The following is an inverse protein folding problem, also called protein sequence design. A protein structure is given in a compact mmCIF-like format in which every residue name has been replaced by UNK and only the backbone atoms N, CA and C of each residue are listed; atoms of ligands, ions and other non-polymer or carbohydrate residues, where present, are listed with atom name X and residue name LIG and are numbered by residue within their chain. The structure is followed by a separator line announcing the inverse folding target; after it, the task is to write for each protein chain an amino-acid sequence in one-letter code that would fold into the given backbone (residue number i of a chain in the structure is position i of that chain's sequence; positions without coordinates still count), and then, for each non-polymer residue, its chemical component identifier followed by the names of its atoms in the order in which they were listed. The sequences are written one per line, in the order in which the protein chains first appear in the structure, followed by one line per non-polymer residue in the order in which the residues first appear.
data_IF_609019339751
#
_entry.id   IF_609019339751
#
_cell.length_a   1.000
_cell.length_b   1.000
_cell.length_c   1.000
_cell.angle_alpha   90.00
_cell.angle_beta   90.00
_cell.angle_gamma   90.00
#
_symmetry.space_group_name_H-M   'P 1'
#
loop_
_entity.id
_entity.type
_entity.pdbx_description
1 polymer ?
#
# COMPACT_ATOMS: atom_id res chain seq x y z
N UNK A 1 -15.65 -26.22 -14.07
CA UNK A 1 -15.75 -27.00 -12.90
C UNK A 1 -15.15 -25.42 -11.95
N UNK A 2 -16.42 -25.16 -10.59
CA UNK A 2 -16.07 -24.01 -10.03
C UNK A 2 -15.61 -22.64 -9.98
N UNK A 3 -16.97 -21.78 -10.38
CA UNK A 3 -16.86 -20.13 -10.57
C UNK A 3 -16.66 -20.58 -8.90
N UNK A 4 -15.46 -20.43 -8.44
CA UNK A 4 -15.38 -19.93 -6.89
C UNK A 4 -16.40 -18.75 -6.38
N UNK A 5 -17.10 -18.74 -5.75
CA UNK A 5 -18.21 -17.57 -5.82
C UNK A 5 -17.66 -16.82 -4.53
N UNK A 6 -16.27 -15.52 -5.03
CA UNK A 6 -15.73 -14.97 -4.73
C UNK A 6 -16.09 -13.86 -4.12
N UNK A 7 -16.85 -13.58 -2.91
CA UNK A 7 -17.63 -12.60 -1.82
C UNK A 7 -16.84 -11.26 -2.25
N UNK A 8 -17.66 -10.50 -3.31
CA UNK A 8 -17.69 -9.06 -3.93
C UNK A 8 -17.98 -7.96 -2.96
N UNK A 9 -17.19 -7.25 -2.06
CA UNK A 9 -17.48 -6.46 -1.18
C UNK A 9 -18.68 -5.34 -1.80
N UNK A 10 -19.87 -5.51 -1.54
CA UNK A 10 -20.85 -4.67 -1.94
C UNK A 10 -20.82 -3.27 -1.34
N UNK A 11 -19.54 -2.61 -1.86
CA UNK A 11 -19.24 -1.44 -2.09
C UNK A 11 -19.42 -0.02 -3.07
N UNK A 12 -20.48 1.05 -2.50
CA UNK A 12 -20.46 1.78 -3.36
C UNK A 12 -19.16 2.77 -4.09
N UNK A 13 -18.26 2.98 -2.88
CA UNK A 13 -17.03 3.60 -2.98
C UNK A 13 -15.70 2.79 -2.92
N UNK A 14 -14.68 2.75 -3.27
CA UNK A 14 -13.51 1.78 -3.00
C UNK A 14 -12.99 2.17 -1.53
N UNK A 15 -12.73 1.03 -1.09
CA UNK A 15 -12.25 0.93 0.20
C UNK A 15 -11.04 0.42 0.27
N UNK A 16 -10.37 1.69 1.06
CA UNK A 16 -8.46 1.54 1.33
C UNK A 16 -8.39 1.01 2.83
N UNK A 17 -7.87 -0.24 2.96
CA UNK A 17 -7.86 -0.69 4.23
C UNK A 17 -6.32 -0.52 4.87
N UNK A 18 -5.71 -0.07 5.99
CA UNK A 18 -4.45 0.21 6.42
C UNK A 18 -4.66 -1.27 7.39
N UNK A 19 -3.13 -2.04 7.03
CA UNK A 19 -2.94 -3.01 8.13
C UNK A 19 -1.37 -3.05 8.81
N UNK A 20 -1.94 -2.92 10.14
CA UNK A 20 -0.89 -1.92 11.36
C UNK A 20 -0.47 -3.20 11.94
N UNK A 21 0.47 -3.34 12.34
CA UNK A 21 1.28 -4.54 13.27
C UNK A 21 2.52 -4.72 13.69
N UNK A 22 2.79 -5.24 14.92
CA UNK A 22 4.38 -5.44 14.96
C UNK A 22 5.18 -6.46 14.13
N UNK A 23 6.11 -6.06 13.86
CA UNK A 23 7.04 -7.06 13.17
C UNK A 23 6.97 -8.50 13.38
N UNK A 24 6.82 -9.39 12.69
CA UNK A 24 6.62 -10.82 13.04
C UNK A 24 5.43 -10.98 12.71
N UNK A 25 4.03 -10.03 13.33
CA UNK A 25 2.59 -10.69 13.59
C UNK A 25 2.10 -11.44 12.36
N UNK A 26 2.51 -11.69 11.32
CA UNK A 26 1.80 -12.23 10.22
C UNK A 26 0.84 -10.84 9.27
N UNK A 27 1.12 -10.06 9.20
CA UNK A 27 0.01 -9.40 8.92
C UNK A 27 0.53 -9.58 7.34
N UNK A 28 1.95 -9.55 6.80
CA UNK A 28 2.07 -10.04 5.36
C UNK A 28 1.62 -11.01 4.83
N UNK A 29 1.19 -12.22 5.54
CA UNK A 29 0.24 -13.56 5.70
C UNK A 29 -0.63 -13.35 5.33
N UNK A 30 -1.66 -12.42 6.27
CA UNK A 30 -3.22 -12.31 6.55
C UNK A 30 -3.64 -11.44 5.45
N UNK A 31 -2.49 -10.38 4.77
CA UNK A 31 -3.00 -9.07 3.95
C UNK A 31 -2.94 -10.22 2.15
N UNK A 32 -2.17 -11.33 2.05
CA UNK A 32 -2.07 -12.25 0.85
C UNK A 32 -3.34 -13.24 1.09
N UNK A 33 -3.72 -13.61 1.99
CA UNK A 33 -4.79 -14.10 2.30
C UNK A 33 -6.11 -13.27 1.92
N UNK A 34 -6.12 -12.23 2.16
CA UNK A 34 -7.20 -11.59 2.03
C UNK A 34 -7.55 -10.79 0.44
N UNK A 35 -6.41 -10.59 -0.27
CA UNK A 35 -6.25 -10.44 -1.91
C UNK A 35 -6.76 -11.64 -2.37
N UNK A 36 -6.37 -12.99 -2.01
CA UNK A 36 -6.61 -14.08 -2.94
C UNK A 36 -8.19 -13.99 -2.88
N UNK A 37 -8.52 -13.69 -1.73
CA UNK A 37 -9.97 -14.72 -1.02
C UNK A 37 -11.16 -13.55 -1.44
N UNK A 38 -10.50 -12.17 -1.65
CA UNK A 38 -12.08 -11.29 -1.43
C UNK A 38 -11.50 -10.23 -2.65
N UNK A 39 -10.77 -10.60 -4.10
CA UNK A 39 -10.75 -9.44 -5.05
C UNK A 39 -10.48 -8.43 -4.67
N UNK A 40 -9.15 -7.85 -3.85
CA UNK A 40 -8.45 -7.22 -3.51
C UNK A 40 -7.00 -7.05 -3.71
N UNK A 41 -6.49 -5.80 -3.58
CA UNK A 41 -5.54 -5.04 -4.38
C UNK A 41 -4.01 -5.13 -2.91
N UNK A 42 -3.55 -6.36 -2.87
CA UNK A 42 -2.03 -6.09 -1.61
C UNK A 42 -1.40 -5.21 -1.87
N UNK A 43 -0.76 -3.51 -1.60
CA UNK A 43 0.06 -2.83 -1.62
C UNK A 43 0.99 -3.55 -0.61
N UNK A 44 2.00 -4.21 -0.67
CA UNK A 44 3.39 -3.73 0.67
C UNK A 44 4.29 -2.70 0.73
N UNK A 45 4.13 -2.00 1.47
CA UNK A 45 4.98 -0.31 1.14
C UNK A 45 7.04 -0.84 1.18
N UNK A 46 6.66 -2.39 2.28
CA UNK A 46 8.13 -2.58 2.26
C UNK A 46 8.45 -3.00 0.69
N UNK A 47 7.89 -4.14 -0.31
CA UNK A 47 7.95 -4.39 -1.54
C UNK A 47 8.01 -3.45 -2.38
N UNK A 48 6.75 -2.19 -2.53
CA UNK A 48 6.82 -1.15 -3.18
C UNK A 48 8.47 -0.16 -2.71
N UNK A 49 9.13 0.13 -1.97
CA UNK A 49 10.13 1.14 -1.75
C UNK A 49 11.06 -0.26 -2.59
N UNK A 50 11.14 -1.22 -2.65
CA UNK A 50 12.06 -2.26 -2.92
C UNK A 50 12.27 -2.22 -4.38
N UNK A 51 10.72 -2.36 -5.44
CA UNK A 51 10.60 -2.69 -6.59
C UNK A 51 11.53 -1.06 -7.25
N UNK A 52 10.95 0.10 -5.93
CA UNK A 52 11.22 1.71 -6.97
C UNK A 52 13.15 1.60 -6.52
N UNK A 53 13.64 0.78 -5.98
CA UNK A 53 15.23 0.50 -5.42
C UNK A 53 15.94 0.32 -6.63
N UNK A 54 15.42 -0.49 -8.18
CA UNK A 54 15.19 -1.08 -9.23
C UNK A 54 14.84 -0.39 -10.58
N UNK A 55 13.78 0.25 -9.61
CA UNK A 55 13.80 1.03 -11.50
C UNK A 55 14.40 2.41 -11.89
N UNK A 56 14.62 2.56 -12.79
CA UNK A 56 15.85 3.36 -13.38
C UNK A 56 14.54 4.82 -13.31
N UNK A 57 13.62 4.88 -13.69
CA UNK A 57 12.93 6.15 -13.86
C UNK A 57 12.65 6.92 -11.94
N UNK A 58 12.51 5.95 -11.60
CA UNK A 58 12.27 6.60 -9.91
C UNK A 58 13.68 6.74 -9.21
N UNK A 59 14.70 7.15 -10.06
CA UNK A 59 15.99 7.02 -9.30
C UNK A 59 16.26 8.33 -8.53
N UNK A 60 15.40 8.51 -7.72
CA UNK A 60 15.68 9.83 -6.56
C UNK A 60 16.79 8.93 -5.99
N UNK A 61 17.94 9.38 -5.77
CA UNK A 61 19.23 8.78 -5.47
C UNK A 61 18.87 9.10 -3.79
N UNK A 62 17.70 10.16 -3.24
CA UNK A 62 17.86 9.71 -2.27
C UNK A 62 16.77 8.54 -1.20
N UNK A 63 15.77 8.20 -2.42
CA UNK A 63 15.42 6.83 -2.19
C UNK A 63 15.83 5.94 -1.80
N UNK A 64 17.03 5.72 -2.59
CA UNK A 64 17.62 4.15 -2.74
C UNK A 64 18.55 4.29 -1.92
N UNK A 65 19.07 6.22 -1.26
CA UNK A 65 20.14 5.86 -0.06
C UNK A 65 18.95 5.64 0.90
N UNK A 66 18.25 5.82 1.35
CA UNK A 66 17.07 5.74 2.58
C UNK A 66 16.84 4.52 3.00
N UNK A 67 16.67 3.78 1.66
CA UNK A 67 16.05 2.01 1.53
C UNK A 67 17.96 1.37 1.85
N UNK A 68 18.75 1.75 1.56
CA UNK A 68 20.28 1.41 1.46
C UNK A 68 20.23 1.22 2.95
N UNK A 69 20.53 2.43 3.75
CA UNK A 69 21.07 2.62 5.07
C UNK A 69 19.76 2.38 5.50
N UNK A 70 18.77 1.70 5.59
CA UNK A 70 17.52 1.45 6.63
C UNK A 70 16.73 2.45 7.33
N UNK A 71 16.99 3.80 6.26
CA UNK A 71 16.25 5.00 7.05
C UNK A 71 15.06 4.89 6.34
N UNK A 72 14.14 5.73 7.32
CA UNK A 72 12.67 6.30 6.78
C UNK A 72 12.56 7.06 5.90
N UNK A 73 11.99 6.86 4.90
CA UNK A 73 11.85 8.14 3.77
C UNK A 73 10.79 8.96 4.13
N UNK A 74 11.06 10.32 3.76
CA UNK A 74 10.87 12.00 4.03
C UNK A 74 8.61 10.99 3.76
N UNK A 75 8.17 11.45 4.72
CA UNK A 75 6.52 11.49 4.92
C UNK A 75 5.87 11.94 3.53
N UNK A 76 6.56 12.66 3.17
CA UNK A 76 6.08 13.75 1.99
C UNK A 76 5.74 12.38 0.57
N UNK A 77 7.00 11.91 0.33
CA UNK A 77 7.73 11.10 -0.71
C UNK A 77 7.03 9.84 -0.92
N UNK A 78 6.87 9.26 0.34
CA UNK A 78 5.96 7.58 0.87
C UNK A 78 4.81 7.50 0.52
N UNK A 79 4.35 9.28 1.22
CA UNK A 79 2.70 9.29 0.82
C UNK A 79 2.37 9.62 -1.03
N UNK A 80 2.96 10.56 -1.31
CA UNK A 80 3.02 10.84 -2.88
C UNK A 80 3.14 9.10 -3.57
N UNK A 81 4.00 8.23 -3.64
CA UNK A 81 4.34 7.34 -3.99
C UNK A 81 3.02 6.57 -3.85
N UNK A 82 2.99 6.31 -2.70
CA UNK A 82 1.39 5.69 -2.52
C UNK A 82 0.36 5.95 -3.08
N UNK A 83 -0.10 6.88 -2.55
CA UNK A 83 -0.82 8.12 -3.55
C UNK A 83 -1.01 7.61 -4.86
N UNK A 84 -0.40 7.53 -5.89
CA UNK A 84 0.08 6.96 -7.24
C UNK A 84 -0.21 5.97 -7.42
N UNK A 85 0.21 4.62 -6.67
CA UNK A 85 -0.02 3.58 -6.73
C UNK A 85 -1.79 3.30 -6.40
N UNK A 86 -1.68 3.58 -5.40
CA UNK A 86 -3.68 3.49 -4.89
C UNK A 86 -4.03 3.81 -6.43
N UNK A 87 -4.05 5.36 -6.66
CA UNK A 87 -4.37 5.80 -7.74
C UNK A 87 -4.53 5.04 -9.28
N UNK A 88 -3.89 4.51 -9.61
CA UNK A 88 -3.75 3.42 -10.53
C UNK A 88 -4.25 2.14 -10.71
N UNK A 89 -4.75 1.71 -9.20
CA UNK A 89 -4.86 0.33 -8.72
C UNK A 89 -6.98 0.68 -8.48
N UNK A 90 -7.36 1.79 -8.32
CA UNK A 90 -8.43 1.95 -7.96
C UNK A 90 -9.64 2.11 -8.98
N UNK A 91 -9.18 1.75 -10.50
CA UNK A 91 -9.61 1.65 -11.78
C UNK A 91 -10.10 0.14 -11.81
N UNK A 92 -9.08 -0.99 -11.06
CA UNK A 92 -8.92 -2.37 -11.46
C UNK A 92 -9.52 -2.79 -9.99
N UNK A 93 -9.42 -2.52 -8.87
CA UNK A 93 -10.11 -2.83 -7.59
C UNK A 93 -10.92 -2.26 -6.62
N UNK A 94 -11.87 -3.01 -6.26
CA UNK A 94 -12.82 -2.17 -5.40
C UNK A 94 -12.26 -2.07 -3.88
N UNK A 95 -11.35 -2.55 -3.45
CA UNK A 95 -10.66 -2.94 -2.20
C UNK A 95 -9.18 -2.78 -2.41
N UNK A 96 -8.47 -1.77 -1.88
CA UNK A 96 -7.19 -1.90 -1.77
C UNK A 96 -6.49 -2.25 -0.58
N UNK A 97 -5.49 -3.33 -0.10
CA UNK A 97 -4.99 -2.97 1.35
C UNK A 97 -3.00 -3.14 1.25
N UNK A 98 -3.18 -1.81 2.52
CA UNK A 98 -2.64 -1.55 2.45
C UNK A 98 -1.44 -1.60 3.86
N UNK A 99 -0.24 -2.67 3.41
CA UNK A 99 0.36 -3.19 4.33
C UNK A 99 1.63 -2.59 5.06
N UNK A 100 1.66 -2.04 5.81
CA UNK A 100 3.02 -1.85 6.86
C UNK A 100 3.36 -0.02 6.71
N UNK A 101 2.05 0.47 6.53
CA UNK A 101 1.76 2.06 6.27
C UNK A 101 0.71 2.50 7.13
N UNK A 102 0.48 3.63 7.87
CA UNK A 102 1.53 4.25 8.32
C UNK A 102 2.66 3.84 9.59
N UNK A 103 3.52 3.88 9.44
CA UNK A 103 4.90 3.69 10.66
C UNK A 103 5.01 4.78 11.53
N UNK A 104 4.09 6.07 11.00
CA UNK A 104 4.13 7.43 12.19
C UNK A 104 3.15 7.76 12.20
N UNK A 105 2.58 8.75 13.40
CA UNK A 105 1.25 9.43 13.27
C UNK A 105 1.66 10.36 12.15
N UNK A 106 2.77 11.27 11.83
CA UNK A 106 2.17 12.24 10.42
C UNK A 106 2.36 11.60 9.04
N UNK A 107 2.53 10.00 9.03
CA UNK A 107 1.93 9.66 8.27
C UNK A 107 0.97 9.45 7.87
N UNK A 108 0.12 8.89 8.87
CA UNK A 108 -1.08 9.11 8.93
C UNK A 108 -1.91 9.86 8.73
N UNK A 109 -1.76 10.93 9.64
CA UNK A 109 -2.23 12.33 8.79
C UNK A 109 -1.80 12.93 8.17
N UNK A 110 -1.10 12.74 7.19
CA UNK A 110 -0.94 13.27 5.79
C UNK A 110 -1.59 12.75 4.84
N UNK A 111 -1.68 10.94 4.82
CA UNK A 111 -2.56 10.19 3.90
C UNK A 111 -3.48 9.81 3.88
N UNK A 112 -4.52 11.20 5.42
CA UNK A 112 -5.61 10.92 5.62
C UNK A 112 -5.42 12.00 4.60
N UNK A 113 -5.18 13.32 4.87
CA UNK A 113 -5.18 14.67 4.08
C UNK A 113 -5.50 14.31 2.51
N UNK A 114 -4.65 14.09 1.93
CA UNK A 114 -3.81 13.22 0.62
C UNK A 114 -5.64 12.66 -0.08
N UNK A 115 -6.05 11.86 0.64
CA UNK A 115 -7.10 10.99 0.38
C UNK A 115 -8.82 11.64 0.70
N UNK A 116 -8.73 12.23 1.88
CA UNK A 116 -9.96 13.12 1.49
C UNK A 116 -9.62 14.39 0.83
N UNK A 117 -8.63 15.03 0.28
CA UNK A 117 -8.38 15.71 -0.56
C UNK A 117 -9.77 15.64 -2.07
N UNK A 118 -10.52 16.45 -2.36
CA UNK A 118 -11.44 16.72 -3.84
C UNK A 118 -11.10 15.76 -5.03
#
# INVERSE_FOLDING_TARGET
MEQSNIPVLPLNRALLIYVIGCPGSGKGTLCKLLARDYVCRHISVGDLLRTLKDDQDYQNVKVKDCIETGKLLPTTTIVNILTCVIRKELGSYQAIIVDGFPRRLDQGIAAEDQASAP
#
